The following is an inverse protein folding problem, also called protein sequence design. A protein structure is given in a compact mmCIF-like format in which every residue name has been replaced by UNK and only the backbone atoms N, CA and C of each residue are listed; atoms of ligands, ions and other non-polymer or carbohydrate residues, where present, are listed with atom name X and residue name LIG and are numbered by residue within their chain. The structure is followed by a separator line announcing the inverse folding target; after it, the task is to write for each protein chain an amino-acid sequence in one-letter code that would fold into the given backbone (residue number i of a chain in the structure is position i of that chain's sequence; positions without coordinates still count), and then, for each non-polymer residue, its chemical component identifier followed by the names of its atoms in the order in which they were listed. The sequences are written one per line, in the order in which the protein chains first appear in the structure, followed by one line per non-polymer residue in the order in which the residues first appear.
data_IF_332224616879
#
_entry.id   IF_332224616879
#
_cell.length_a   1.000
_cell.length_b   1.000
_cell.length_c   1.000
_cell.angle_alpha   90.00
_cell.angle_beta   90.00
_cell.angle_gamma   90.00
#
_symmetry.space_group_name_H-M   'P 1'
#
loop_
_entity.id
_entity.type
_entity.pdbx_description
1 polymer ?
#
# COMPACT_ATOMS: atom_id res chain seq x y z
N UNK A 1 -5.03 -11.94 -25.15
CA UNK A 1 -3.84 -13.09 -25.06
C UNK A 1 -3.40 -13.40 -24.16
N UNK A 2 -3.09 -12.84 -23.01
CA UNK A 2 -2.68 -13.40 -21.31
C UNK A 2 -3.72 -13.75 -20.89
N UNK A 3 -4.94 -13.20 -20.98
CA UNK A 3 -5.93 -13.58 -20.12
C UNK A 3 -6.47 -14.92 -20.76
N UNK A 4 -6.73 -15.38 -21.30
CA UNK A 4 -6.66 -16.57 -22.43
C UNK A 4 -5.67 -17.59 -22.59
N UNK A 5 -4.70 -17.36 -22.29
CA UNK A 5 -3.55 -18.08 -21.63
C UNK A 5 -3.84 -18.70 -20.89
N UNK A 6 -3.62 -17.94 -19.84
CA UNK A 6 -4.22 -17.98 -18.02
C UNK A 6 -5.69 -18.78 -17.61
N UNK A 7 -6.56 -18.58 -18.81
CA UNK A 7 -7.64 -19.89 -18.01
C UNK A 7 -7.74 -21.16 -18.91
N UNK A 8 -6.77 -21.52 -19.85
CA UNK A 8 -6.32 -22.69 -20.39
C UNK A 8 -5.61 -23.29 -20.12
N UNK A 9 -6.23 -24.37 -19.10
CA UNK A 9 -4.73 -24.98 -18.20
C UNK A 9 -3.58 -25.92 -18.85
N UNK A 10 -3.92 -25.94 -20.57
CA UNK A 10 -2.39 -26.41 -21.02
C UNK A 10 -1.64 -25.64 -21.88
N UNK A 11 -2.20 -24.08 -21.51
CA UNK A 11 -1.37 -23.32 -21.63
C UNK A 11 -0.73 -22.11 -20.67
N UNK A 12 -1.47 -22.21 -19.21
CA UNK A 12 -1.02 -21.67 -17.93
C UNK A 12 0.37 -21.79 -17.69
N UNK A 13 0.99 -20.74 -17.64
CA UNK A 13 2.51 -20.54 -16.95
C UNK A 13 2.77 -20.78 -15.44
N UNK A 14 3.82 -21.09 -15.33
CA UNK A 14 4.24 -21.71 -14.39
C UNK A 14 3.87 -20.72 -12.76
N UNK A 15 4.43 -19.20 -13.66
CA UNK A 15 3.66 -18.37 -12.62
C UNK A 15 2.27 -17.59 -12.46
N UNK A 16 1.53 -18.26 -13.34
CA UNK A 16 -0.30 -17.94 -13.32
C UNK A 16 -0.46 -18.98 -12.20
N UNK A 17 -0.07 -20.88 -12.15
CA UNK A 17 -0.28 -22.00 -11.38
C UNK A 17 0.47 -20.89 -9.65
N UNK A 18 1.50 -21.04 -9.68
CA UNK A 18 1.98 -20.30 -8.32
C UNK A 18 0.98 -18.95 -8.21
N UNK A 19 0.79 -18.30 -8.63
CA UNK A 19 0.20 -16.85 -7.83
C UNK A 19 -1.41 -17.46 -7.85
N UNK A 20 -2.39 -18.58 -8.20
CA UNK A 20 -2.95 -19.01 -7.93
C UNK A 20 -3.18 -19.92 -6.66
N UNK A 21 -2.26 -20.76 -6.86
CA UNK A 21 -1.86 -21.29 -4.92
C UNK A 21 -1.95 -20.58 -4.02
N UNK A 22 -1.25 -19.62 -3.96
CA UNK A 22 -0.97 -18.40 -2.94
C UNK A 22 -1.99 -17.81 -3.04
N UNK A 23 -2.46 -17.47 -3.83
CA UNK A 23 -3.86 -17.06 -3.56
C UNK A 23 -5.38 -18.03 -2.48
N UNK A 24 -5.00 -19.13 -3.11
CA UNK A 24 -6.55 -20.43 -2.39
C UNK A 24 -5.46 -20.50 -0.88
N UNK A 25 -4.01 -20.93 -0.69
CA UNK A 25 -3.46 -20.51 0.37
C UNK A 25 -3.93 -19.27 1.06
N UNK A 26 -3.17 -18.17 1.01
CA UNK A 26 -3.73 -16.54 1.44
C UNK A 26 -5.34 -16.32 1.68
N UNK A 27 -6.33 -17.16 1.25
CA UNK A 27 -7.56 -16.49 1.24
C UNK A 27 -8.08 -17.74 1.94
N UNK A 28 -7.48 -18.68 2.33
CA UNK A 28 -8.37 -19.54 3.10
C UNK A 28 -9.22 -20.56 2.69
N UNK A 29 -9.49 -20.80 1.05
CA UNK A 29 -9.99 -21.47 0.30
C UNK A 29 -8.96 -22.82 -0.34
N UNK A 30 -8.16 -22.92 -0.03
CA UNK A 30 -6.70 -24.30 -0.35
C UNK A 30 -7.77 -25.63 0.47
N UNK A 31 -8.22 -25.73 1.50
CA UNK A 31 -8.88 -27.50 2.00
C UNK A 31 -10.59 -27.06 1.23
N UNK A 32 -10.95 -25.97 0.39
CA UNK A 32 -12.59 -25.85 0.09
C UNK A 32 -12.67 -26.28 -1.19
N UNK A 33 -11.55 -25.99 -1.95
CA UNK A 33 -11.38 -26.47 -3.23
C UNK A 33 -10.59 -27.44 -3.60
N UNK A 34 -11.12 -28.49 -4.49
CA UNK A 34 -10.47 -29.58 -4.96
C UNK A 34 -9.15 -28.89 -5.50
N UNK A 35 -7.73 -29.34 -5.35
CA UNK A 35 -6.53 -28.98 -5.97
C UNK A 35 -6.51 -29.15 -7.65
N UNK A 36 -7.89 -29.04 -8.24
CA UNK A 36 -7.99 -28.87 -9.71
C UNK A 36 -7.66 -27.20 -9.47
N UNK A 37 -6.77 -26.73 -10.48
CA UNK A 37 -7.01 -25.44 -11.47
C UNK A 37 -7.69 -25.29 -12.13
N UNK A 38 -8.97 -24.13 -11.78
CA UNK A 38 -9.51 -24.12 -12.59
C UNK A 38 -9.35 -24.15 -14.25
N UNK A 39 -10.14 -24.39 -15.26
CA UNK A 39 -9.75 -24.56 -16.85
C UNK A 39 -11.05 -24.62 -17.77
N UNK A 40 -10.87 -23.44 -18.94
CA UNK A 40 -11.42 -23.08 -19.95
C UNK A 40 -10.74 -23.57 -20.91
N UNK A 41 -11.37 -24.50 -21.98
CA UNK A 41 -10.91 -24.35 -23.21
C UNK A 41 -11.61 -23.65 -24.24
N UNK A 42 -11.05 -22.80 -25.33
CA UNK A 42 -11.59 -22.13 -26.40
C UNK A 42 -11.43 -23.08 -27.89
N UNK A 43 -12.38 -23.28 -28.11
CA UNK A 43 -12.60 -24.14 -29.45
C UNK A 43 -11.75 -23.03 -30.40
N UNK A 44 -12.39 -21.65 -30.73
CA UNK A 44 -12.75 -20.61 -31.40
C UNK A 44 -11.16 -20.03 -31.73
N UNK A 45 -11.22 -19.03 -32.59
CA UNK A 45 -10.30 -18.13 -32.61
C UNK A 45 -10.33 -16.60 -31.27
N UNK A 46 -9.69 -15.84 -31.19
CA UNK A 46 -9.83 -15.36 -30.25
C UNK A 46 -9.72 -13.39 -30.89
N UNK A 47 -10.33 -12.72 -30.63
CA UNK A 47 -10.11 -11.39 -31.66
C UNK A 47 -11.07 -10.62 -30.13
N UNK A 48 -10.58 -9.00 -30.52
CA UNK A 48 -10.61 -8.15 -29.94
C UNK A 48 -12.28 -7.50 -30.46
N UNK A 49 -13.31 -7.52 -29.62
CA UNK A 49 -14.51 -6.80 -30.31
C UNK A 49 -15.32 -5.49 -28.91
N UNK A 50 -16.09 -4.81 -29.19
CA UNK A 50 -17.09 -4.35 -28.32
C UNK A 50 -17.76 -5.51 -27.36
N UNK A 51 -18.49 -5.25 -26.42
CA UNK A 51 -19.30 -6.03 -25.90
C UNK A 51 -20.78 -6.03 -26.64
N UNK A 52 -21.22 -6.81 -26.85
CA UNK A 52 -22.54 -7.65 -27.58
C UNK A 52 -23.68 -7.09 -26.49
N UNK A 53 -24.62 -5.86 -27.19
CA UNK A 53 -25.72 -6.19 -26.27
C UNK A 53 -26.57 -7.29 -25.80
N UNK A 54 -26.28 -8.06 -26.14
CA UNK A 54 -26.95 -9.59 -25.86
C UNK A 54 -26.06 -10.72 -25.11
N UNK A 55 -25.01 -9.73 -24.17
CA UNK A 55 -23.87 -10.03 -23.94
C UNK A 55 -24.71 -10.76 -22.14
N UNK A 56 -24.65 -12.00 -21.65
CA UNK A 56 -24.92 -12.23 -20.03
C UNK A 56 -23.44 -12.00 -19.18
N UNK A 57 -23.51 -11.65 -17.74
CA UNK A 57 -22.95 -11.24 -17.26
C UNK A 57 -22.60 -13.00 -16.75
N UNK A 58 -21.53 -13.16 -16.57
CA UNK A 58 -20.96 -14.66 -15.72
C UNK A 58 -20.63 -14.40 -14.25
N UNK A 59 -20.23 -13.43 -13.92
CA UNK A 59 -19.50 -13.07 -12.43
C UNK A 59 -19.00 -11.78 -12.94
N UNK A 60 -18.84 -11.29 -11.28
CA UNK A 60 -17.93 -9.83 -10.91
C UNK A 60 -16.71 -10.30 -10.19
N UNK A 61 -15.94 -9.57 -10.42
CA UNK A 61 -14.60 -10.15 -9.56
C UNK A 61 -14.28 -8.54 -8.95
N UNK A 62 -14.33 -8.26 -7.76
CA UNK A 62 -14.07 -6.95 -6.76
C UNK A 62 -12.75 -7.55 -6.42
N UNK A 63 -11.88 -6.07 -6.17
CA UNK A 63 -10.58 -6.50 -5.87
C UNK A 63 -11.18 -6.35 -4.33
N UNK A 64 -9.98 -6.70 -3.55
CA UNK A 64 -9.67 -6.07 -2.09
C UNK A 64 -10.32 -4.66 -2.12
N UNK A 65 -10.36 -4.12 -0.50
CA UNK A 65 -10.26 -2.96 -0.28
C UNK A 65 -9.80 -2.00 -0.36
N UNK A 66 -9.68 -0.33 -0.88
CA UNK A 66 -8.59 0.13 -1.42
C UNK A 66 -7.61 0.35 0.09
N UNK A 67 -8.20 0.55 1.20
CA UNK A 67 -7.26 0.83 2.53
C UNK A 67 -5.94 -0.96 1.93
N UNK A 68 -6.30 -1.92 2.11
CA UNK A 68 -5.43 -3.04 1.73
C UNK A 68 -4.42 -3.00 0.75
N UNK A 69 -5.13 -2.61 -0.04
CA UNK A 69 -4.16 -2.16 -1.73
C UNK A 69 -2.98 -0.71 -1.07
N UNK A 70 -3.54 0.18 -0.14
CA UNK A 70 -2.79 1.54 0.23
C UNK A 70 -1.73 0.28 1.29
N UNK A 71 -1.60 -0.37 2.16
CA UNK A 71 -1.32 -0.21 3.30
C UNK A 71 0.24 -1.23 1.97
N UNK A 72 -0.52 -2.38 1.30
CA UNK A 72 0.78 -3.31 0.66
C UNK A 72 1.49 -1.82 -0.19
N UNK A 73 0.77 -1.26 -1.00
CA UNK A 73 1.80 0.07 -2.00
C UNK A 73 2.61 0.81 -1.05
N UNK A 74 1.97 0.79 0.49
CA UNK A 74 3.28 1.68 1.06
C UNK A 74 3.95 1.00 1.69
N UNK A 75 3.85 -0.07 2.40
CA UNK A 75 4.58 -1.42 2.67
C UNK A 75 6.28 -1.72 1.78
N UNK A 76 6.17 -1.86 0.91
CA UNK A 76 6.87 -2.57 -0.52
C UNK A 76 7.26 -1.10 -0.73
N UNK A 77 6.87 0.28 -0.80
CA UNK A 77 6.94 1.39 -1.84
C UNK A 77 6.98 1.34 -3.27
N UNK A 78 5.84 0.44 -3.37
CA UNK A 78 5.46 0.10 -4.93
C UNK A 78 5.33 1.12 -5.81
N UNK A 79 6.01 2.01 -6.67
CA UNK A 79 5.70 2.88 -7.54
C UNK A 79 4.80 2.52 -8.56
N UNK A 80 4.70 1.11 -9.39
CA UNK A 80 3.55 0.73 -10.21
C UNK A 80 2.45 1.11 -9.79
N UNK A 81 2.08 0.79 -8.44
CA UNK A 81 0.34 0.84 -8.06
C UNK A 81 0.31 2.31 -7.65
N UNK A 82 1.59 3.15 -7.14
CA UNK A 82 1.38 4.49 -6.52
C UNK A 82 1.07 5.20 -8.03
N UNK A 83 1.52 5.36 -8.91
CA UNK A 83 1.34 5.71 -10.72
C UNK A 83 -0.25 5.39 -11.08
N UNK A 84 -0.53 4.38 -10.83
CA UNK A 84 -2.00 3.57 -11.17
C UNK A 84 -2.80 4.52 -10.29
N UNK A 85 -2.91 3.97 -8.98
CA UNK A 85 -3.72 5.09 -8.42
C UNK A 85 -3.49 6.82 -8.22
N UNK A 86 -2.75 7.42 -8.38
CA UNK A 86 -2.46 8.64 -9.34
C UNK A 86 -3.03 9.19 -10.75
N UNK A 87 -2.94 8.34 -11.30
CA UNK A 87 -3.89 8.28 -12.93
C UNK A 87 -5.31 8.24 -12.54
N UNK A 88 -5.76 7.59 -12.06
CA UNK A 88 -7.26 7.40 -11.02
C UNK A 88 -7.36 8.63 -10.74
N UNK A 89 -6.76 9.55 -10.28
CA UNK A 89 -7.38 10.92 -9.72
C UNK A 89 -6.54 11.91 -10.80
N UNK A 90 -6.31 11.94 -11.97
CA UNK A 90 -6.07 12.09 -12.91
C UNK A 90 -4.10 12.73 -12.88
N UNK A 91 -3.57 11.71 -12.73
CA UNK A 91 -2.27 11.85 -12.48
C UNK A 91 -1.65 12.98 -11.45
N UNK A 92 -0.49 12.98 -11.45
CA UNK A 92 0.31 13.84 -9.70
C UNK A 92 0.06 14.92 -9.56
N UNK A 93 -0.22 16.05 -10.92
CA UNK A 93 -0.51 17.44 -11.05
C UNK A 93 -1.70 17.06 -9.88
N UNK A 94 -2.47 16.46 -10.32
CA UNK A 94 -4.19 16.38 -9.89
C UNK A 94 -4.01 16.13 -8.36
N UNK A 95 -3.13 15.51 -7.99
CA UNK A 95 -2.57 14.68 -6.43
C UNK A 95 -1.81 16.10 -5.93
N UNK A 96 -0.81 16.58 -6.25
CA UNK A 96 -0.56 17.77 -5.85
C UNK A 96 -1.53 18.69 -5.21
N UNK A 97 -2.75 19.01 -6.16
CA UNK A 97 -3.40 20.30 -6.02
C UNK A 97 -4.24 19.72 -4.96
N UNK A 98 -4.73 18.20 -4.86
CA UNK A 98 -5.71 17.82 -4.01
C UNK A 98 -4.95 18.04 -2.41
N UNK A 99 -3.75 17.74 -2.59
CA UNK A 99 -2.76 18.25 -0.94
C UNK A 99 -2.54 19.50 -0.80
N UNK A 100 -2.27 20.14 -1.78
CA UNK A 100 -1.91 21.40 -1.79
C UNK A 100 -3.48 22.27 -0.98
N UNK A 101 -4.33 21.76 -1.60
CA UNK A 101 -6.24 22.54 -1.40
C UNK A 101 -6.35 21.80 0.40
N UNK A 102 -6.40 20.81 0.01
CA UNK A 102 -6.87 20.17 1.72
C UNK A 102 -6.02 20.06 3.13
N UNK A 103 -4.57 20.02 2.24
CA UNK A 103 -3.09 20.47 3.86
C UNK A 103 -2.87 22.10 3.84
N UNK A 104 -3.47 22.81 2.95
CA UNK A 104 -3.06 23.99 2.99
C UNK A 104 -2.22 24.35 3.05
N UNK A 105 -1.33 24.09 1.77
CA UNK A 105 0.29 24.00 1.55
C UNK A 105 0.39 24.64 0.71
N UNK A 106 1.21 25.95 0.17
CA UNK A 106 1.58 26.33 -0.97
C UNK A 106 1.84 25.62 -1.67
N UNK A 107 1.72 25.80 -3.32
CA UNK A 107 2.17 25.10 -4.23
C UNK A 107 4.00 25.27 -4.45
N UNK A 108 4.54 26.26 -4.04
CA UNK A 108 6.16 25.88 -4.34
C UNK A 108 6.67 25.24 -3.16
N UNK A 109 5.85 24.42 -1.85
CA UNK A 109 6.27 23.78 -1.00
C UNK A 109 5.73 22.00 -1.21
N UNK A 110 5.15 21.82 -2.58
CA UNK A 110 4.26 20.86 -2.87
C UNK A 110 4.39 20.86 -3.96
N UNK A 111 5.06 20.13 -4.93
CA UNK A 111 5.33 19.87 -6.26
C UNK A 111 5.71 18.41 -6.61
N UNK A 112 4.90 17.28 -7.11
CA UNK A 112 5.09 16.23 -8.08
C UNK A 112 5.08 16.32 -9.23
N UNK A 113 5.98 15.77 -9.94
CA UNK A 113 6.10 15.26 -11.63
C UNK A 113 5.61 13.76 -11.23
N UNK A 114 5.75 13.13 -10.15
CA UNK A 114 5.22 11.70 -10.38
C UNK A 114 4.77 11.29 -9.24
N UNK A 115 3.65 10.30 -9.49
CA UNK A 115 2.70 10.13 -7.76
C UNK A 115 3.80 8.66 -6.82
N UNK A 116 4.46 8.39 -7.57
CA UNK A 116 5.59 7.07 -6.68
C UNK A 116 7.05 7.78 -6.23
N UNK A 117 7.09 9.18 -6.48
CA UNK A 117 8.50 10.01 -6.00
C UNK A 117 8.89 10.08 -6.78
N UNK A 118 9.30 8.99 -7.79
CA UNK A 118 10.41 8.96 -8.93
C UNK A 118 10.70 10.45 -9.44
N UNK A 119 11.60 10.47 -9.90
CA UNK A 119 11.87 12.17 -11.03
C UNK A 119 11.99 13.44 -9.46
N UNK A 120 11.98 14.30 -10.37
CA UNK A 120 11.82 15.77 -9.49
C UNK A 120 10.66 16.03 -8.47
N UNK A 121 10.39 15.76 -7.69
CA UNK A 121 9.50 16.26 -6.57
C UNK A 121 10.02 16.64 -5.37
N UNK A 122 9.34 17.51 -5.13
CA UNK A 122 9.83 19.02 -4.18
C UNK A 122 8.65 19.04 -2.98
N UNK A 123 9.39 19.02 -2.27
CA UNK A 123 7.94 18.77 -0.50
C UNK A 123 8.80 19.60 0.36
N UNK A 124 8.35 20.38 0.90
CA UNK A 124 9.33 20.96 2.37
C UNK A 124 8.62 19.57 3.43
N UNK A 125 9.39 19.52 4.44
CA UNK A 125 9.48 18.97 5.55
C UNK A 125 7.66 19.75 6.43
N UNK A 126 7.61 20.89 6.67
CA UNK A 126 6.47 21.83 6.99
C UNK A 126 5.45 21.59 5.93
N UNK A 127 4.85 21.47 4.64
CA UNK A 127 4.26 21.11 4.15
C UNK A 127 3.84 19.19 4.29
N UNK A 128 4.29 18.57 4.33
CA UNK A 128 4.40 17.11 4.73
C UNK A 128 4.06 16.72 6.04
N UNK A 129 4.54 17.78 6.87
CA UNK A 129 4.00 17.76 8.62
C UNK A 129 2.72 17.91 7.58
N UNK A 130 1.94 19.06 7.33
CA UNK A 130 0.62 19.68 7.12
C UNK A 130 -0.13 18.27 6.70
N UNK A 131 -0.02 17.62 5.52
CA UNK A 131 -0.26 16.57 4.98
C UNK A 131 -0.81 15.57 5.80
N UNK A 132 0.53 14.91 6.78
CA UNK A 132 0.48 14.00 7.71
C UNK A 132 -0.49 14.61 8.96
N UNK A 133 -0.81 15.67 9.31
CA UNK A 133 -2.13 16.49 10.29
C UNK A 133 -2.96 15.93 9.84
N UNK A 134 -3.11 16.39 7.94
CA UNK A 134 -4.29 16.70 7.66
C UNK A 134 -5.22 14.99 7.45
N UNK A 135 -3.84 14.17 7.14
CA UNK A 135 -4.47 12.76 6.56
C UNK A 135 -4.82 11.83 7.83
N UNK A 136 -4.06 12.48 9.39
CA UNK A 136 -4.48 11.65 10.56
C UNK A 136 -6.08 12.00 10.53
N UNK A 137 -6.79 13.29 10.32
CA UNK A 137 -7.71 13.91 10.49
C UNK A 137 -9.03 13.42 9.85
N UNK A 138 -8.20 13.09 8.43
CA UNK A 138 -9.22 12.06 7.55
C UNK A 138 -9.46 10.60 7.82
N UNK A 139 -8.17 9.95 8.55
CA UNK A 139 -8.17 8.75 8.49
C UNK A 139 -9.68 8.45 10.21
N UNK A 140 -9.10 9.69 10.59
CA UNK A 140 -10.48 9.37 12.82
C UNK A 140 -11.58 9.05 11.74
N UNK A 141 -11.90 10.32 10.38
CA UNK A 141 -13.62 10.00 10.11
C UNK A 141 -13.71 8.98 9.80
N UNK A 142 -12.70 7.95 9.19
CA UNK A 142 -13.10 6.19 9.26
C UNK A 142 -12.68 5.25 10.01
N UNK A 143 -12.77 6.26 11.45
CA UNK A 143 -11.86 5.35 12.53
C UNK A 143 -10.89 4.47 12.46
N UNK A 144 -10.02 5.35 11.31
CA UNK A 144 -8.70 4.62 11.17
C UNK A 144 -7.83 5.48 12.07
N UNK A 145 -6.22 4.94 11.46
CA UNK A 145 -5.17 5.20 11.88
C UNK A 145 -3.83 4.97 10.96
N UNK A 146 -2.96 5.56 11.29
CA UNK A 146 -2.09 5.48 10.09
C UNK A 146 -1.45 4.00 10.05
N UNK A 147 -1.59 3.21 10.98
CA UNK A 147 -1.29 1.79 10.71
C UNK A 147 -1.92 1.29 10.49
N UNK A 148 -3.66 1.49 10.03
CA UNK A 148 -4.20 0.59 8.95
C UNK A 148 -3.92 0.54 7.11
N UNK A 149 -3.31 1.94 7.06
CA UNK A 149 -2.37 1.98 5.21
C UNK A 149 -1.12 2.27 5.56
N UNK A 150 -0.31 2.63 6.33
CA UNK A 150 1.40 2.63 5.98
C UNK A 150 2.35 1.56 7.01
N UNK A 151 3.10 1.33 6.82
CA UNK A 151 3.92 0.21 7.35
C UNK A 151 4.40 0.67 8.90
N UNK A 152 3.99 -0.67 9.65
CA UNK A 152 4.29 -0.59 10.95
C UNK A 152 5.92 -1.17 11.27
N UNK A 153 6.59 -0.64 11.52
CA UNK A 153 8.03 -0.83 11.57
C UNK A 153 8.67 -2.09 12.83
N UNK A 154 9.19 -3.13 12.12
CA UNK A 154 9.83 -4.01 12.74
C UNK A 154 8.95 -5.49 12.28
N UNK A 155 7.78 -4.77 12.10
CA UNK A 155 6.03 -5.29 12.13
C UNK A 155 5.84 -6.09 10.50
N UNK A 156 5.54 -4.61 9.81
CA UNK A 156 4.95 -5.34 8.25
C UNK A 156 6.64 -5.31 7.46
N UNK A 157 6.24 -6.36 6.05
CA UNK A 157 7.18 -6.79 5.18
C UNK A 157 7.26 -5.25 4.10
N UNK A 158 8.60 -4.81 4.35
CA UNK A 158 8.80 -4.06 3.56
C UNK A 158 9.76 -3.03 3.99
N UNK A 159 9.79 -1.61 3.60
CA UNK A 159 11.07 -0.87 3.82
C UNK A 159 11.38 -0.75 5.14
N UNK A 160 10.47 -1.00 6.56
CA UNK A 160 10.57 -0.93 7.53
C UNK A 160 11.28 -2.17 8.16
N UNK A 161 10.99 -3.43 7.67
CA UNK A 161 10.57 -4.28 8.10
C UNK A 161 11.61 -5.04 8.88
N UNK A 162 13.10 -4.21 9.01
CA UNK A 162 14.33 -4.53 9.65
C UNK A 162 14.91 -3.46 9.90
N UNK A 163 13.83 -2.27 10.71
CA UNK A 163 14.62 -0.58 10.88
C UNK A 163 13.20 -0.86 12.58
N UNK A 164 14.11 -0.97 13.84
CA UNK A 164 12.93 -0.98 14.74
C UNK A 164 12.48 -1.93 15.44
N UNK A 165 13.50 -2.85 15.02
CA UNK A 165 13.01 -4.39 15.19
C UNK A 165 13.45 -4.98 16.48
N UNK A 166 14.01 -4.02 17.47
CA UNK A 166 14.63 -4.62 18.56
C UNK A 166 13.30 -4.86 19.27
N UNK A 167 13.20 -5.68 20.82
CA UNK A 167 12.07 -5.38 21.79
C UNK A 167 11.40 -4.51 22.12
N UNK A 168 12.32 -3.57 22.36
CA UNK A 168 11.62 -2.35 22.78
C UNK A 168 11.15 -1.14 21.73
N UNK A 169 11.59 -1.34 20.32
CA UNK A 169 11.30 -0.39 19.92
C UNK A 169 10.18 -1.05 18.63
N UNK A 170 10.21 -2.49 18.69
CA UNK A 170 9.56 -3.06 17.83
C UNK A 170 7.93 -2.46 17.67
N UNK A 171 7.22 -2.18 16.55
CA UNK A 171 6.13 -2.13 16.63
C UNK A 171 5.92 0.18 16.76
N UNK A 172 6.59 0.12 16.99
CA UNK A 172 6.76 1.90 17.65
C UNK A 172 6.52 2.94 16.82
N UNK A 173 6.56 2.41 15.41
CA UNK A 173 6.95 3.20 14.40
C UNK A 173 5.75 3.46 13.20
N UNK A 174 5.04 3.90 13.03
CA UNK A 174 4.58 3.69 12.07
C UNK A 174 5.01 4.84 10.81
N UNK A 175 5.28 4.27 9.29
CA UNK A 175 6.37 5.35 8.65
C UNK A 175 6.74 5.02 7.22
N UNK A 176 6.51 6.26 6.16
CA UNK A 176 7.28 5.88 5.16
C UNK A 176 8.37 6.49 5.09
N UNK A 177 9.30 5.82 4.15
CA UNK A 177 10.74 6.13 4.08
C UNK A 177 10.46 6.04 2.41
N UNK A 178 11.32 6.91 1.92
CA UNK A 178 12.33 7.37 0.77
C UNK A 178 13.80 7.49 0.33
N UNK A 179 13.85 6.74 -0.77
CA UNK A 179 15.44 6.97 -0.92
C UNK A 179 15.20 7.06 -2.59
N UNK A 180 16.04 8.27 -2.69
CA UNK A 180 16.63 8.15 -4.14
C UNK A 180 18.97 8.11 -4.10
N UNK A 181 18.75 7.02 -4.82
CA UNK A 181 20.35 7.30 -5.15
C UNK A 181 21.27 8.60 -5.54
N UNK A 182 20.97 8.66 -6.67
CA UNK A 182 21.31 9.41 -8.13
C UNK A 182 20.84 10.70 -8.26
N UNK A 183 19.80 11.33 -7.61
CA UNK A 183 18.85 12.56 -7.27
C UNK A 183 19.39 12.79 -6.43
N UNK A 184 20.05 14.62 -6.55
CA UNK A 184 19.50 15.50 -6.00
C UNK A 184 21.23 15.17 -4.36
N UNK A 185 22.61 14.19 -5.16
CA UNK A 185 23.28 13.78 -4.26
C UNK A 185 23.58 12.79 -3.61
N UNK A 186 21.77 12.08 -3.46
CA UNK A 186 21.43 10.86 -2.80
C UNK A 186 20.38 11.78 -1.09
N UNK A 187 19.37 11.18 -1.62
CA UNK A 187 17.81 11.70 -0.79
C UNK A 187 17.68 10.39 0.18
N UNK A 188 17.62 10.88 1.46
CA UNK A 188 16.68 9.91 2.02
C UNK A 188 15.59 10.38 2.75
N UNK A 189 14.39 9.83 3.34
CA UNK A 189 13.35 10.40 3.83
C UNK A 189 13.12 9.31 4.66
N UNK A 190 12.36 9.59 5.90
CA UNK A 190 11.48 9.23 6.88
C UNK A 190 10.41 10.09 7.56
N UNK A 191 9.30 9.97 7.48
CA UNK A 191 8.15 10.26 7.73
C UNK A 191 6.87 9.33 8.67
N UNK A 192 6.23 9.92 9.50
CA UNK A 192 5.12 9.42 9.77
C UNK A 192 4.48 9.40 11.55
N UNK A 193 4.03 9.10 12.34
CA UNK A 193 3.63 8.73 13.50
C UNK A 193 4.87 7.78 14.38
N UNK A 194 5.39 8.24 15.66
CA UNK A 194 5.92 7.46 16.23
C UNK A 194 5.11 7.25 17.70
N UNK A 195 4.93 6.05 18.46
CA UNK A 195 4.38 6.00 19.35
C UNK A 195 6.13 6.01 20.46
N UNK A 196 5.53 6.90 21.67
CA UNK A 196 6.38 6.92 22.96
C UNK A 196 5.13 6.58 24.33
N UNK A 197 5.80 6.64 25.55
CA UNK A 197 4.78 6.41 26.25
C UNK A 197 4.57 7.66 27.05
N UNK A 198 4.63 8.94 26.48
CA UNK A 198 3.90 10.06 26.73
C UNK A 198 2.76 10.47 26.09
N UNK A 199 2.67 9.29 25.00
CA UNK A 199 1.70 9.95 23.82
C UNK A 199 2.54 9.76 22.14
N UNK A 200 1.85 10.16 21.10
CA UNK A 200 1.63 9.87 19.31
C UNK A 200 2.80 11.29 19.34
N UNK A 201 3.61 11.27 18.60
CA UNK A 201 4.49 12.37 18.17
C UNK A 201 4.46 11.59 16.60
N UNK A 202 4.07 13.00 15.94
CA UNK A 202 4.44 13.03 14.38
C UNK A 202 5.74 13.64 14.04
N UNK A 203 6.12 13.21 13.01
CA UNK A 203 8.11 13.63 12.21
C UNK A 203 7.72 13.78 10.71
N UNK A 204 8.81 14.43 10.72
CA UNK A 204 9.02 14.33 9.33
C UNK A 204 10.88 14.63 9.07
N UNK A 205 11.64 13.69 8.41
CA UNK A 205 12.94 14.13 8.30
C UNK A 205 13.06 13.54 6.79
N UNK A 206 14.00 15.26 5.98
CA UNK A 206 13.99 14.71 4.93
C UNK A 206 15.75 15.54 4.93
N UNK A 207 16.52 14.43 4.24
CA UNK A 207 17.84 14.06 4.02
C UNK A 207 18.18 14.22 2.67
N UNK A 208 19.13 15.28 2.27
CA UNK A 208 19.82 15.24 0.75
C UNK A 208 21.53 15.38 0.46
N UNK A 209 22.11 15.52 -0.42
CA UNK A 209 23.52 15.72 -0.80
C UNK A 209 24.00 14.64 0.40
N UNK A 210 24.23 13.93 0.42
CA UNK A 210 24.88 12.42 0.81
C UNK A 210 24.63 11.08 1.12
N UNK A 211 25.24 10.28 1.96
CA UNK A 211 25.34 8.56 1.68
C UNK A 211 24.05 8.25 2.08
N UNK A 212 22.93 7.33 1.64
CA UNK A 212 21.25 7.63 2.20
C UNK A 212 21.98 6.40 3.07
N UNK A 213 22.70 5.58 3.09
CA UNK A 213 23.23 4.97 4.29
C UNK A 213 23.23 5.41 5.71
N UNK A 214 23.88 6.51 5.56
CA UNK A 214 24.22 7.21 6.98
C UNK A 214 22.98 8.13 7.25
N UNK A 215 22.51 8.31 6.31
CA UNK A 215 20.56 9.39 6.53
C UNK A 215 20.05 8.28 7.24
N UNK A 216 19.78 7.19 6.67
CA UNK A 216 19.11 5.99 7.46
C UNK A 216 19.35 5.58 8.59
N UNK A 217 20.69 5.48 9.14
CA UNK A 217 21.18 5.34 10.40
C UNK A 217 21.00 6.73 11.50
N UNK A 218 20.71 8.11 10.93
CA UNK A 218 20.43 9.20 11.50
C UNK A 218 19.15 9.08 11.86
N UNK A 219 18.39 8.48 10.75
CA UNK A 219 16.99 8.93 10.85
C UNK A 219 16.46 8.06 12.05
N UNK A 220 16.86 6.65 12.26
CA UNK A 220 16.83 5.91 13.05
C UNK A 220 17.49 6.35 14.48
N UNK A 221 18.38 6.83 14.71
CA UNK A 221 19.01 7.30 15.88
C UNK A 221 18.20 8.61 16.50
N UNK A 222 18.11 9.72 15.59
CA UNK A 222 16.58 10.39 15.97
C UNK A 222 15.40 9.99 16.66
N UNK A 223 14.56 9.19 15.88
CA UNK A 223 13.34 8.81 16.09
C UNK A 223 13.85 8.09 17.79
N UNK A 224 14.84 7.17 17.88
CA UNK A 224 14.86 6.81 19.23
C UNK A 224 15.43 7.81 20.02
N UNK A 225 16.00 8.86 19.62
CA UNK A 225 16.47 9.87 20.75
C UNK A 225 15.33 10.67 21.09
N UNK A 226 13.96 11.15 20.09
CA UNK A 226 13.09 11.42 20.74
C UNK A 226 12.20 10.45 21.32
N UNK A 227 12.27 9.37 21.18
CA UNK A 227 11.02 8.15 21.62
C UNK A 227 12.10 8.44 23.51
N UNK A 228 12.74 7.99 23.28
CA UNK A 228 13.56 8.08 24.92
C UNK A 228 13.43 9.40 25.55
N UNK A 229 13.39 10.82 24.85
CA UNK A 229 13.10 11.92 25.87
C UNK A 229 11.82 11.99 25.96
N UNK A 230 10.54 11.27 25.39
CA UNK A 230 8.87 10.96 25.74
C UNK A 230 8.52 9.68 26.70
N UNK A 231 9.35 9.07 27.26
CA UNK A 231 9.35 8.07 28.14
C UNK A 231 9.90 6.75 27.39
N UNK A 232 10.21 6.96 26.52
CA UNK A 232 10.77 5.57 25.57
C UNK A 232 9.76 5.18 24.87
N UNK A 233 10.08 4.09 23.51
CA UNK A 233 9.03 3.80 22.78
C UNK A 233 8.17 2.72 23.24
N UNK A 234 6.97 2.46 22.65
CA UNK A 234 6.02 1.88 23.50
C UNK A 234 5.30 1.23 22.09
N UNK A 235 4.65 0.17 21.92
CA UNK A 235 4.07 -0.47 21.03
C UNK A 235 2.70 -0.04 20.53
N UNK A 236 2.68 0.13 19.23
CA UNK A 236 1.40 0.74 18.81
C UNK A 236 0.50 -0.60 18.56
N UNK A 237 -1.02 -0.41 19.17
CA UNK A 237 -1.90 -1.14 19.03
C UNK A 237 -2.42 -1.24 17.55
N UNK A 238 -1.35 -2.76 16.87
CA UNK A 238 -1.59 -3.44 15.67
C UNK A 238 -1.74 -5.16 15.48
N UNK A 239 -3.08 -5.51 14.47
CA UNK A 239 -3.01 -6.62 14.48
C UNK A 239 -2.30 -7.03 13.36
N UNK A 240 -0.83 -7.71 13.16
CA UNK A 240 0.27 -8.24 11.83
C UNK A 240 -0.88 -9.11 10.98
N UNK A 241 -1.34 -8.74 9.99
CA UNK A 241 -1.46 -9.85 8.99
C UNK A 241 -0.85 -9.82 7.74
N UNK A 242 -0.49 -10.87 7.14
CA UNK A 242 0.35 -10.89 5.74
C UNK A 242 -0.18 -10.11 4.82
N UNK A 243 0.59 -9.50 4.10
CA UNK A 243 0.48 -8.64 3.06
C UNK A 243 -0.48 -9.18 1.88
N UNK A 244 0.30 -10.58 1.49
CA UNK A 244 -0.38 -11.55 0.47
C UNK A 244 -2.04 -12.30 1.05
N UNK A 245 -2.10 -11.93 2.41
CA UNK A 245 -3.49 -12.40 2.85
C UNK A 245 -4.40 -11.08 2.80
N UNK A 246 -3.91 -10.49 2.72
CA UNK A 246 -4.41 -9.07 2.89
C UNK A 246 -5.02 -8.96 1.23
N UNK A 247 -4.50 -9.02 0.52
CA UNK A 247 -4.48 -8.56 -1.29
C UNK A 247 -5.35 -10.06 -1.58
N UNK A 248 -5.26 -11.17 -1.00
CA UNK A 248 -6.39 -12.44 -1.53
C UNK A 248 -7.76 -12.28 -1.10
N UNK A 249 -8.06 -10.66 -0.21
CA UNK A 249 -9.78 -10.55 -0.28
C UNK A 249 -10.44 -10.19 -1.01
N UNK A 250 -10.46 -10.67 -1.85
CA UNK A 250 -11.58 -10.34 -3.12
C UNK A 250 -12.56 -10.31 -3.34
N UNK A 251 -13.89 -10.65 -3.76
CA UNK A 251 -15.17 -10.99 -3.72
C UNK A 251 -15.29 -11.39 -5.46
N UNK A 252 -15.95 -12.93 -5.30
CA UNK A 252 -16.59 -12.84 -7.00
C UNK A 252 -18.20 -12.87 -6.35
N UNK A 253 -18.73 -12.60 -7.50
CA UNK A 253 -20.33 -12.36 -7.36
C UNK A 253 -20.71 -13.18 -8.41
N UNK A 254 -22.21 -13.49 -8.55
CA UNK A 254 -22.53 -14.42 -9.33
C UNK A 254 -24.01 -13.73 -9.40
N UNK A 255 -24.76 -13.35 -10.61
CA UNK A 255 -25.98 -12.77 -10.98
C UNK A 255 -27.08 -13.25 -10.34
N UNK A 256 -26.68 -14.37 -10.64
CA UNK A 256 -28.34 -15.56 -9.96
C UNK A 256 -28.22 -15.16 -7.92
N UNK A 257 -27.15 -14.82 -7.44
CA UNK A 257 -27.24 -15.20 -5.96
C UNK A 257 -27.66 -14.06 -5.12
N UNK A 258 -28.37 -13.23 -6.08
CA UNK A 258 -29.01 -11.98 -5.48
C UNK A 258 -30.54 -12.12 -4.12
N UNK A 259 -31.08 -13.84 -4.24
CA UNK A 259 -31.92 -14.29 -3.90
C UNK A 259 -31.60 -15.30 -2.45
N UNK A 260 -30.35 -15.82 -2.18
CA UNK A 260 -29.48 -17.06 -1.08
C UNK A 260 -29.46 -16.03 0.05
N UNK A 261 -28.66 -14.67 -0.08
CA UNK A 261 -28.04 -14.52 1.16
C UNK A 261 -28.87 -13.40 2.50
N UNK A 262 -30.34 -13.24 2.00
CA UNK A 262 -31.19 -12.93 2.86
C UNK A 262 -32.15 -13.78 3.93
N UNK A 263 -31.53 -15.28 3.75
CA UNK A 263 -31.85 -16.36 4.99
C UNK A 263 -30.55 -16.75 5.44
N UNK A 264 -29.78 -15.73 5.96
CA UNK A 264 -29.49 -16.61 7.42
C UNK A 264 -29.14 -14.98 8.41
N UNK A 265 -30.04 -14.42 8.92
CA UNK A 265 -30.11 -13.13 9.97
C UNK A 265 -29.68 -13.84 11.10
#
# INVERSE_FOLDING_TARGET
ALLAATMDGAKRSVAASRAWQNYLVNSGKFSTTTNAFPGVSFSGGVYVQSIPTNSRLLFSHESTPIREILKTTLCYSNNYLAERLGDMLGGAYAVARVVQQNAQVSPAEFILQSSSGLGINRVTPRAMMSLLQTLRKELARYKMTFADIMPVAGIDKGTLERRFDTDFSRGSVVGKTGTLGETDGGASSLCGEMQTRAGKVLFVIFNQHGSNARFRSFQNNLVSLIQGQFGGAAPIAYTATSLDRRLARTRITYPDMIGRDRMVQ
#
